data_IF_464287580929
#
_entry.id   IF_464287580929
#
_cell.length_a   1.000
_cell.length_b   1.000
_cell.length_c   1.000
_cell.angle_alpha   90.00
_cell.angle_beta   90.00
_cell.angle_gamma   90.00
#
_symmetry.space_group_name_H-M   'P 1'
#
loop_
_entity.id
_entity.type
_entity.pdbx_description
1 polymer ?
#
# COMPACT_ATOMS: atom_id res chain seq x y z
N UNK A 1 -39.07 19.30 8.84
CA UNK A 1 -37.95 18.96 8.75
C UNK A 1 -36.51 19.48 8.34
N UNK A 2 -35.32 19.31 8.96
CA UNK A 2 -34.36 19.88 9.12
C UNK A 2 -33.19 18.89 8.30
N UNK A 3 -33.37 19.69 6.71
CA UNK A 3 -32.07 19.63 6.18
C UNK A 3 -30.75 19.69 6.51
N UNK A 4 -29.84 18.58 6.47
CA UNK A 4 -28.96 18.56 6.80
C UNK A 4 -28.25 18.85 5.62
N UNK A 5 -27.42 19.89 5.66
CA UNK A 5 -26.40 20.02 4.19
C UNK A 5 -25.49 19.56 4.48
N UNK A 6 -25.02 18.66 3.74
CA UNK A 6 -23.97 17.74 3.31
C UNK A 6 -22.57 19.12 2.68
N UNK A 7 -21.62 19.15 3.75
CA UNK A 7 -20.69 20.19 2.86
C UNK A 7 -19.65 19.11 2.40
N UNK A 8 -20.15 18.81 1.56
CA UNK A 8 -19.00 18.45 0.28
C UNK A 8 -17.52 18.82 0.67
N UNK A 9 -16.78 19.03 1.13
CA UNK A 9 -15.30 19.44 1.29
C UNK A 9 -14.96 18.40 -0.35
N UNK A 10 -14.44 19.56 -1.02
CA UNK A 10 -13.75 19.36 -2.18
C UNK A 10 -12.70 17.68 -1.80
N UNK A 11 -13.32 16.53 -2.57
CA UNK A 11 -12.22 15.33 -2.47
C UNK A 11 -11.18 15.25 -3.80
N UNK A 12 -10.63 16.49 -3.23
CA UNK A 12 -9.61 16.40 -4.26
C UNK A 12 -8.23 15.69 -4.16
N UNK A 13 -8.08 14.86 -4.93
CA UNK A 13 -6.90 14.02 -4.56
C UNK A 13 -6.08 14.15 -3.98
N UNK A 14 -5.21 13.37 -2.91
CA UNK A 14 -3.74 13.79 -2.14
C UNK A 14 -2.80 14.52 -3.04
N UNK A 15 -2.81 15.90 -2.71
CA UNK A 15 -1.35 16.57 -3.21
C UNK A 15 -0.12 15.60 -2.99
N UNK A 16 -0.10 14.75 -2.63
CA UNK A 16 0.90 13.21 -2.69
C UNK A 16 2.23 13.27 -3.53
N UNK A 17 3.06 14.17 -3.57
CA UNK A 17 4.02 13.89 -4.46
C UNK A 17 4.05 12.55 -5.19
N UNK A 18 4.95 11.96 -6.42
CA UNK A 18 5.17 10.89 -6.89
C UNK A 18 5.51 10.31 -5.56
N UNK A 19 5.47 8.58 -5.58
CA UNK A 19 5.60 7.74 -4.86
C UNK A 19 7.30 7.67 -5.05
N UNK A 20 8.37 7.62 -4.20
CA UNK A 20 9.70 7.33 -4.74
C UNK A 20 10.43 6.50 -3.49
N UNK A 21 11.17 5.45 -3.78
CA UNK A 21 11.21 4.25 -3.35
C UNK A 21 12.64 4.86 -2.51
N UNK A 22 13.03 4.61 -0.96
CA UNK A 22 14.36 4.87 -0.33
C UNK A 22 14.87 3.65 -0.17
N UNK A 23 16.16 3.18 -0.31
CA UNK A 23 16.62 1.67 -0.78
C UNK A 23 17.08 1.57 0.65
N UNK A 24 16.90 2.32 1.48
CA UNK A 24 17.38 2.23 2.99
C UNK A 24 16.45 2.47 3.93
N UNK A 25 16.46 1.84 5.18
CA UNK A 25 15.80 2.12 6.41
C UNK A 25 15.62 3.78 6.83
N UNK A 26 14.37 4.64 6.99
CA UNK A 26 14.18 6.04 6.77
C UNK A 26 14.59 5.96 8.68
N UNK A 27 15.72 7.10 8.53
CA UNK A 27 16.08 7.56 9.98
C UNK A 27 14.99 8.91 10.18
N UNK A 28 15.28 9.47 11.41
CA UNK A 28 14.36 10.43 11.87
C UNK A 28 14.31 11.44 11.14
N UNK A 29 15.49 12.23 10.65
CA UNK A 29 15.53 13.49 9.83
C UNK A 29 14.59 13.34 8.92
N UNK A 30 15.25 12.34 8.15
CA UNK A 30 13.94 12.00 6.97
C UNK A 30 12.53 11.85 7.30
N UNK A 31 12.06 11.18 8.32
CA UNK A 31 10.90 10.79 8.40
C UNK A 31 10.32 11.93 8.70
N UNK A 32 10.77 13.12 9.41
CA UNK A 32 10.41 14.39 9.82
C UNK A 32 10.26 15.40 8.70
N UNK A 33 11.09 15.45 7.92
CA UNK A 33 11.15 15.98 6.30
C UNK A 33 9.83 15.59 5.52
N UNK A 34 9.61 13.88 5.88
CA UNK A 34 8.18 13.98 4.73
C UNK A 34 6.92 14.22 5.64
N UNK A 35 7.30 14.17 6.63
CA UNK A 35 6.19 14.58 7.68
C UNK A 35 5.41 16.12 7.64
N UNK A 36 7.15 16.97 7.41
CA UNK A 36 6.68 18.59 6.81
C UNK A 36 6.14 18.61 5.59
N UNK A 37 6.76 17.57 4.61
CA UNK A 37 6.49 17.65 3.40
C UNK A 37 5.09 16.79 2.90
N UNK A 38 4.37 16.62 3.56
CA UNK A 38 3.03 15.30 3.63
C UNK A 38 3.65 14.23 2.09
N UNK A 39 4.36 13.50 2.91
CA UNK A 39 4.80 12.51 1.77
C UNK A 39 4.48 11.21 2.47
N UNK A 40 4.32 10.17 1.98
CA UNK A 40 4.73 8.69 2.19
C UNK A 40 5.90 8.34 2.23
N UNK A 41 6.02 7.54 3.21
CA UNK A 41 7.20 6.86 3.26
C UNK A 41 7.31 5.29 2.21
N UNK A 42 8.36 5.12 1.70
CA UNK A 42 8.82 4.23 0.67
C UNK A 42 9.64 3.89 1.10
N UNK A 43 9.93 2.92 1.79
CA UNK A 43 11.53 2.30 1.99
C UNK A 43 11.26 0.66 1.90
N UNK A 44 12.78 -0.29 1.89
CA UNK A 44 13.44 -1.03 2.06
C UNK A 44 13.90 -1.10 3.68
N UNK A 45 13.15 -2.10 4.15
CA UNK A 45 13.40 -2.28 5.75
C UNK A 45 14.49 -3.37 6.20
N UNK A 46 14.39 -4.69 5.17
CA UNK A 46 15.73 -5.39 5.14
C UNK A 46 15.84 -5.92 3.99
N UNK A 47 16.87 -6.58 3.73
CA UNK A 47 17.59 -7.19 2.27
C UNK A 47 17.80 -8.93 3.14
N UNK A 48 17.45 -9.68 2.59
CA UNK A 48 17.19 -11.23 2.35
C UNK A 48 17.51 -12.18 1.55
N UNK A 49 18.90 -12.56 0.92
CA UNK A 49 19.10 -13.68 0.03
C UNK A 49 18.55 -12.46 -1.39
N UNK A 50 17.65 -12.79 -2.04
CA UNK A 50 16.83 -12.38 -3.16
C UNK A 50 15.67 -11.42 -3.02
N UNK A 51 15.61 -11.28 -1.61
CA UNK A 51 14.03 -11.01 -1.23
C UNK A 51 14.46 -9.53 -0.60
N UNK A 52 13.85 -8.72 -1.25
CA UNK A 52 13.49 -7.11 -0.51
C UNK A 52 12.54 -6.98 0.30
N UNK A 53 12.02 -6.07 1.29
CA UNK A 53 10.76 -6.54 2.06
C UNK A 53 11.12 -4.55 2.35
N UNK A 54 9.88 -4.39 1.16
CA UNK A 54 9.23 -2.96 1.28
C UNK A 54 8.19 -2.71 2.24
N UNK A 55 8.14 -1.60 2.89
CA UNK A 55 7.25 -0.92 3.69
C UNK A 55 6.95 0.39 2.93
N UNK A 56 5.53 0.00 2.76
CA UNK A 56 4.84 2.13 2.73
C UNK A 56 4.07 2.20 3.53
N UNK A 57 4.53 3.73 4.46
CA UNK A 57 3.66 3.83 4.95
C UNK A 57 3.05 5.44 4.96
N UNK A 58 2.07 5.27 5.27
CA UNK A 58 1.19 6.78 5.38
C UNK A 58 1.08 7.85 6.59
N UNK A 59 1.73 7.24 7.77
CA UNK A 59 1.98 8.11 8.77
C UNK A 59 2.27 9.86 8.72
N UNK A 60 3.01 9.56 8.03
CA UNK A 60 3.46 11.17 7.67
C UNK A 60 2.65 11.86 6.51
N UNK A 61 1.76 11.09 5.94
CA UNK A 61 0.46 11.96 5.27
C UNK A 61 -1.00 12.01 5.96
N UNK A 62 -1.43 13.26 5.39
CA UNK A 62 -2.62 13.39 5.37
C UNK A 62 -4.17 12.82 4.96
N UNK A 63 -3.74 11.72 4.20
CA UNK A 63 -4.16 10.59 3.27
C UNK A 63 -3.71 9.32 3.49
N UNK A 64 -3.94 8.71 3.38
CA UNK A 64 -4.50 7.27 2.96
C UNK A 64 -5.03 6.45 2.24
N UNK A 65 -4.94 5.27 1.48
CA UNK A 65 -5.53 4.28 1.11
C UNK A 65 -7.00 4.37 1.46
N UNK A 66 -7.73 4.35 0.39
CA UNK A 66 -9.55 3.87 1.36
C UNK A 66 -9.36 2.50 0.40
N UNK A 67 -10.65 2.25 1.19
CA UNK A 67 -11.30 0.23 1.22
C UNK A 67 -11.13 0.02 -0.58
N UNK A 68 -11.94 0.80 -1.50
CA UNK A 68 -11.81 0.99 -3.04
C UNK A 68 -10.47 0.91 -3.39
N UNK A 69 -9.26 1.77 -2.88
CA UNK A 69 -8.01 1.90 -3.46
C UNK A 69 -7.70 0.39 -3.00
N UNK A 70 -7.72 0.44 -2.18
CA UNK A 70 -6.99 -1.47 -1.34
C UNK A 70 -7.48 -2.50 -2.11
N UNK A 71 -8.69 -2.56 -1.90
CA UNK A 71 -9.28 -3.91 -2.92
C UNK A 71 -8.61 -3.61 -4.39
N UNK A 72 -7.94 -2.50 -5.69
CA UNK A 72 -7.57 -2.22 -6.72
C UNK A 72 -6.26 -2.57 -6.32
N UNK A 73 -5.89 -1.94 -5.58
CA UNK A 73 -4.29 -2.20 -5.30
C UNK A 73 -3.74 -3.77 -5.08
N UNK A 74 -4.50 -4.49 -4.48
CA UNK A 74 -4.70 -5.81 -3.53
C UNK A 74 -4.90 -6.84 -5.12
N UNK A 75 -5.63 -6.72 -5.65
CA UNK A 75 -5.68 -7.13 -6.68
C UNK A 75 -4.98 -7.34 -7.88
N UNK A 76 -4.34 -5.94 -8.10
CA UNK A 76 -3.17 -6.12 -9.10
C UNK A 76 -1.69 -6.39 -8.79
N UNK A 77 -1.60 -6.20 -7.39
CA UNK A 77 -0.29 -6.67 -6.11
C UNK A 77 -0.34 -8.41 -6.62
N UNK A 78 -1.88 -9.06 -6.47
CA UNK A 78 -2.10 -10.06 -6.35
C UNK A 78 -1.45 -10.97 -8.00
N UNK A 79 -1.73 -10.14 -8.82
CA UNK A 79 -1.53 -10.36 -10.19
C UNK A 79 -0.03 -10.94 -10.29
N UNK A 80 0.82 -9.80 -9.83
CA UNK A 80 2.47 -9.64 -10.32
C UNK A 80 2.57 -10.61 -9.38
N UNK A 81 2.50 -11.01 -7.84
CA UNK A 81 2.81 -11.54 -6.98
C UNK A 81 2.77 -13.11 -7.68
N UNK A 82 2.11 -13.57 -8.55
CA UNK A 82 1.54 -14.79 -9.62
C UNK A 82 2.74 -15.14 -10.07
N UNK A 83 3.06 -13.87 -11.02
CA UNK A 83 4.14 -13.83 -11.65
C UNK A 83 5.28 -13.72 -11.04
N UNK A 84 5.78 -13.14 -10.20
CA UNK A 84 7.02 -13.82 -9.34
C UNK A 84 7.06 -14.73 -8.50
N UNK A 85 5.98 -15.57 -8.24
CA UNK A 85 6.29 -16.92 -7.91
C UNK A 85 6.81 -17.60 -9.68
N UNK A 86 5.90 -17.59 -10.36
CA UNK A 86 6.14 -18.16 -11.55
C UNK A 86 7.62 -18.15 -11.84
N UNK A 87 8.57 -17.12 -11.58
CA UNK A 87 9.87 -16.57 -11.56
C UNK A 87 10.62 -17.72 -10.55
N UNK A 88 10.14 -18.49 -9.72
CA UNK A 88 10.90 -18.83 -8.42
C UNK A 88 10.72 -18.33 -7.17
N UNK A 89 10.22 -17.63 -7.52
CA UNK A 89 10.16 -16.63 -5.32
C UNK A 89 8.72 -17.01 -4.93
N UNK A 90 9.09 -17.64 -3.48
CA UNK A 90 8.17 -17.91 -2.63
C UNK A 90 7.16 -16.61 -1.66
N UNK A 91 6.19 -16.56 -2.15
CA UNK A 91 4.74 -15.46 -1.65
C UNK A 91 4.81 -15.63 -0.25
N UNK A 92 5.13 -14.37 0.33
CA UNK A 92 4.73 -14.53 1.99
C UNK A 92 3.93 -14.13 2.24
N UNK A 93 2.23 -14.62 2.89
CA UNK A 93 1.35 -13.55 2.56
C UNK A 93 0.88 -12.76 3.61
N UNK A 94 1.90 -12.47 4.46
CA UNK A 94 1.87 -11.34 5.58
C UNK A 94 2.78 -10.42 5.34
N UNK A 95 3.07 -10.66 4.03
CA UNK A 95 4.03 -9.47 3.43
C UNK A 95 4.01 -9.02 2.26
N UNK A 96 2.70 -9.23 1.35
CA UNK A 96 2.09 -8.93 0.34
C UNK A 96 0.52 -8.48 0.11
N UNK A 97 0.62 -7.81 1.25
CA UNK A 97 -1.05 -6.78 1.89
C UNK A 97 -1.11 -5.69 1.72
N UNK A 98 -2.07 -5.10 1.38
CA UNK A 98 -2.40 -3.63 0.82
C UNK A 98 -3.31 -3.38 2.16
N UNK A 99 -2.85 -2.60 2.90
CA UNK A 99 -3.77 -1.81 4.10
C UNK A 99 -4.05 -0.53 3.93
N UNK A 100 -4.69 0.44 4.31
CA UNK A 100 -5.07 1.54 4.68
C UNK A 100 -4.36 2.43 4.59
N UNK A 101 -3.16 2.50 5.81
CA UNK A 101 -1.87 3.01 6.41
C UNK A 101 -0.78 1.90 6.06
N UNK A 102 -0.94 1.23 5.65
CA UNK A 102 0.46 0.29 5.68
C UNK A 102 0.25 -0.85 4.31
N UNK A 103 1.22 -0.69 3.47
CA UNK A 103 1.67 -1.55 2.95
C UNK A 103 2.85 -2.85 2.70
N UNK A 104 2.90 -3.66 2.97
CA UNK A 104 3.99 -4.42 2.86
C UNK A 104 4.34 -5.89 1.82
N UNK A 105 5.20 -5.34 1.27
CA UNK A 105 5.66 -6.47 0.20
C UNK A 105 7.12 -6.86 0.53
N UNK A 106 7.07 -8.51 0.51
CA UNK A 106 8.25 -9.11 -0.06
C UNK A 106 8.53 -9.81 -1.08
N UNK A 107 9.82 -9.32 -1.81
CA UNK A 107 10.00 -9.73 -3.42
C UNK A 107 11.10 -9.11 -3.80
N UNK A 108 11.17 -8.90 -5.49
CA UNK A 108 12.84 -8.74 -5.36
C UNK A 108 11.84 -7.10 -6.52
N UNK A 109 12.98 -6.21 -7.16
CA UNK A 109 13.06 -5.44 -7.52
C UNK A 109 11.81 -4.87 -8.53
N UNK A 110 11.47 -5.95 -9.89
CA UNK A 110 10.31 -6.17 -10.17
C UNK A 110 9.10 -5.79 -10.00
N UNK A 111 8.79 -6.21 -8.95
CA UNK A 111 7.58 -5.93 -8.18
C UNK A 111 7.40 -4.62 -6.98
N UNK A 112 8.63 -4.58 -6.48
CA UNK A 112 8.42 -3.35 -6.17
C UNK A 112 8.45 -2.06 -6.96
N UNK A 113 9.36 -2.11 -8.33
CA UNK A 113 8.68 -1.34 -9.41
C UNK A 113 7.45 -1.00 -9.58
N UNK A 114 7.22 -2.36 -10.32
CA UNK A 114 5.59 -2.56 -10.09
C UNK A 114 4.33 -1.76 -9.39
N UNK A 115 4.47 -2.12 -7.41
CA UNK A 115 3.71 -1.52 -7.09
C UNK A 115 3.90 -0.18 -6.82
N UNK A 116 4.86 0.45 -6.89
CA UNK A 116 5.30 1.84 -6.89
C UNK A 116 4.57 2.60 -8.19
N UNK A 117 4.71 2.11 -9.40
CA UNK A 117 4.19 2.14 -10.56
C UNK A 117 2.24 2.37 -10.17
N UNK A 118 1.87 1.21 -9.90
CA UNK A 118 0.60 1.51 -9.34
C UNK A 118 -0.34 2.37 -8.62
N UNK A 119 0.94 2.68 -7.41
CA UNK A 119 0.82 3.31 -6.45
C UNK A 119 0.86 5.02 -7.15
N UNK A 120 1.10 5.56 -8.12
CA UNK A 120 1.47 6.39 -8.41
C UNK A 120 0.33 6.38 -9.59
N UNK A 121 -0.45 5.70 -10.43
CA UNK A 121 -1.40 5.68 -11.29
C UNK A 121 -2.78 5.93 -10.35
N UNK A 122 -2.52 5.52 -9.22
CA UNK A 122 -3.74 5.60 -8.65
C UNK A 122 -3.74 6.95 -7.79
N UNK A 123 -3.10 8.13 -7.66
CA UNK A 123 -2.69 9.25 -7.65
C UNK A 123 -3.80 10.34 -8.28
N UNK A 124 -4.38 9.58 -9.40
CA UNK A 124 -5.49 10.26 -10.39
C UNK A 124 -6.29 10.05 -9.73
N UNK A 125 -6.95 8.84 -8.97
CA UNK A 125 -8.03 8.30 -8.80
C UNK A 125 -8.48 8.71 -7.50
N UNK A 126 -9.25 9.93 -7.32
CA UNK A 126 -9.82 10.21 -5.87
C UNK A 126 -10.50 9.40 -4.60
N UNK A 127 -10.85 8.08 -5.89
CA UNK A 127 -12.06 7.21 -4.99
C UNK A 127 -11.05 6.39 -4.15
N UNK A 128 -9.56 6.39 -4.34
CA UNK A 128 -8.41 5.19 -4.36
C UNK A 128 -8.10 6.32 -2.77
N UNK A 129 -8.66 7.07 -2.15
CA UNK A 129 -7.74 8.06 -1.13
C UNK A 129 -9.00 8.53 -0.19
N UNK A 130 -8.84 8.68 0.91
CA UNK A 130 -9.48 8.68 2.27
C UNK A 130 -8.32 9.65 3.15
N UNK A 131 -8.68 10.64 3.23
CA UNK A 131 -8.10 11.83 4.02
C UNK A 131 -8.47 11.62 5.27
N UNK A 132 -7.49 10.95 6.29
CA UNK A 132 -7.41 10.25 7.63
C UNK A 132 -7.01 11.20 8.81
N UNK A 133 -6.12 12.27 8.13
CA UNK A 133 -6.12 13.29 9.47
C UNK A 133 -5.97 14.90 8.78
N UNK A 134 -6.68 16.11 9.81
CA UNK A 134 -6.79 16.89 9.69
C UNK A 134 -6.15 17.89 10.90
N UNK A 135 -5.09 18.69 10.25
CA UNK A 135 -4.39 18.98 11.37
C UNK A 135 -3.72 18.06 12.68
N UNK A 136 -4.01 18.26 13.40
CA UNK A 136 -3.56 17.50 14.85
C UNK A 136 -4.82 16.28 14.75
N UNK A 137 -5.78 16.25 14.49
CA UNK A 137 -6.81 15.70 14.43
C UNK A 137 -7.09 14.21 13.67
N UNK A 138 -7.19 13.47 14.40
CA UNK A 138 -7.25 11.76 13.27
C UNK A 138 -8.60 11.74 13.15
N UNK A 139 -9.14 11.23 11.80
CA UNK A 139 -10.70 11.39 11.35
C UNK A 139 -11.04 9.34 11.68
N UNK A 140 -11.78 9.23 12.05
CA UNK A 140 -12.23 8.15 11.65
C UNK A 140 -12.22 7.76 9.94
N UNK A 141 -11.69 6.41 9.94
CA UNK A 141 -11.93 5.83 8.69
C UNK A 141 -12.66 4.15 8.57
N UNK A 142 -13.38 4.05 7.67
CA UNK A 142 -14.10 2.92 7.41
C UNK A 142 -12.85 2.04 6.88
N UNK A 143 -12.16 1.06 7.42
CA UNK A 143 -10.88 0.39 7.09
C UNK A 143 -11.46 -0.80 6.54
N UNK A 144 -12.52 -1.50 6.30
CA UNK A 144 -13.28 -2.80 6.55
C UNK A 144 -14.66 -2.86 5.69
N UNK A 145 -14.39 -3.40 4.81
CA UNK A 145 -15.79 -3.81 4.09
C UNK A 145 -15.18 -5.25 3.34
N UNK A 146 -16.59 -6.10 3.71
CA UNK A 146 -16.42 -7.64 3.55
C UNK A 146 -17.01 -7.52 1.84
N UNK A 147 -17.69 -6.57 1.13
CA UNK A 147 -17.49 -6.90 0.21
C UNK A 147 -16.85 -6.40 -0.86
N UNK A 148 -15.84 -5.42 -0.17
CA UNK A 148 -14.63 -5.09 -1.48
C UNK A 148 -13.77 -5.24 -0.92
N UNK A 149 -13.39 -6.15 -0.14
CA UNK A 149 -12.17 -6.97 0.25
C UNK A 149 -11.83 -7.88 -0.48
N UNK A 150 -10.21 -7.71 -1.20
CA UNK A 150 -9.57 -8.30 -2.02
C UNK A 150 -8.44 -9.27 -0.90
N UNK A 151 -8.12 -10.51 -0.70
CA UNK A 151 -7.52 -11.15 0.22
C UNK A 151 -6.45 -11.42 -0.60
N UNK A 152 -4.99 -10.88 0.10
CA UNK A 152 -3.74 -11.19 -0.13
C UNK A 152 -3.67 -12.74 -1.19
N UNK A 153 -2.91 -12.69 -2.09
CA UNK A 153 -2.62 -14.63 -2.44
C UNK A 153 -1.69 -15.30 -1.35
N UNK A 154 -2.00 -16.20 -1.76
CA UNK A 154 -1.14 -17.79 -0.56
C UNK A 154 -0.19 -18.11 -1.72
N UNK A 155 0.90 -18.71 -1.52
CA UNK A 155 1.11 -19.94 -1.70
C UNK A 155 0.59 -20.72 -0.91
N UNK A 156 0.22 -21.76 -1.81
CA UNK A 156 -0.70 -23.31 -1.48
C UNK A 156 0.89 -23.54 -1.52
N UNK A 157 0.96 -24.33 -0.26
CA UNK A 157 1.85 -25.78 -0.20
C UNK A 157 1.66 -26.56 -0.42
N UNK A 158 1.55 -26.82 -2.05
CA UNK A 158 1.63 -27.97 -2.57
C UNK A 158 2.05 -29.14 -1.81
N UNK A 159 2.08 -30.32 -1.06
CA UNK A 159 2.58 -30.86 -0.39
C UNK A 159 2.95 -31.77 -1.86
N UNK A 160 3.55 -31.68 -3.05
CA UNK A 160 4.10 -32.54 -3.99
C UNK A 160 4.86 -33.83 -3.27
N UNK A 161 4.53 -34.80 -2.50
CA UNK A 161 5.00 -35.84 -2.23
C UNK A 161 4.59 -36.58 -4.01
N UNK A 162 5.80 -36.29 -5.19
CA UNK A 162 5.85 -37.25 -6.17
C UNK A 162 6.43 -38.35 -5.23
N UNK A 163 5.44 -39.77 -5.18
CA UNK A 163 5.80 -40.78 -5.14
C UNK A 163 6.29 -41.10 -6.71
N UNK A 164 7.70 -41.08 -6.51
CA UNK A 164 8.38 -41.92 -7.29
C UNK A 164 8.34 -43.24 -7.20
#
# INVERSE_FOLDING_TARGET
MTQSTHNYSSNTSPNTKVFSLVKHKINDVEYNVLKRTNKPMVHITMTQGKYKYLEVDFITCDWCISKVGQAKLQARLNMESTFMWLRGYNIKTNYNSVGNMTIQLRGDDIIIGYLINELNKLLEDSTCWVKYRNKNRMLNIDRYDHELYVRPIRHHKSNTYILV
#
